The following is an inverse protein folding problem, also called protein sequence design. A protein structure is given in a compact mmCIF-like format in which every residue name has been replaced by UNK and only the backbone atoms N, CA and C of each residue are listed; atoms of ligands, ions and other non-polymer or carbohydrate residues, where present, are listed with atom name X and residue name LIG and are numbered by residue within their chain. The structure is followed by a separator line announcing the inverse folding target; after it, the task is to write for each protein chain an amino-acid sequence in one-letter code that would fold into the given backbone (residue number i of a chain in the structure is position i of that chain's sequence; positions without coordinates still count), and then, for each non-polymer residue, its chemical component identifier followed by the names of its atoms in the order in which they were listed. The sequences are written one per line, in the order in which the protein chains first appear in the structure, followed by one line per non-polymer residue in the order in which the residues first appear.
data_IF_608186613452
#
_entry.id   IF_608186613452
#
_cell.length_a   1.000
_cell.length_b   1.000
_cell.length_c   1.000
_cell.angle_alpha   90.00
_cell.angle_beta   90.00
_cell.angle_gamma   90.00
#
_symmetry.space_group_name_H-M   'P 1'
#
loop_
_entity.id
_entity.type
_entity.pdbx_description
1 polymer ?
#
# COMPACT_ATOMS: atom_id res chain seq x y z
N UNK A 1 9.70 12.02 15.53
CA UNK A 1 10.34 12.45 14.73
C UNK A 1 8.86 13.23 13.63
N UNK A 2 9.05 14.52 13.38
CA UNK A 2 7.70 15.05 12.54
C UNK A 2 8.31 14.90 10.87
N UNK A 3 7.15 14.69 10.32
CA UNK A 3 6.50 15.15 9.12
C UNK A 3 5.80 15.82 8.35
N UNK A 4 5.63 16.28 7.07
CA UNK A 4 4.85 17.40 6.94
C UNK A 4 3.97 15.78 5.88
N UNK A 5 4.38 14.95 5.13
CA UNK A 5 4.06 13.77 4.50
C UNK A 5 4.94 12.50 4.96
N UNK A 6 4.02 11.45 4.90
CA UNK A 6 4.69 10.42 4.61
C UNK A 6 3.79 9.35 3.35
N UNK A 7 4.69 8.55 2.47
CA UNK A 7 4.62 7.61 1.60
C UNK A 7 4.74 6.57 1.72
N UNK A 8 4.19 5.42 1.27
CA UNK A 8 4.81 3.97 1.53
C UNK A 8 5.15 3.62 0.21
N UNK A 9 6.78 2.79 0.43
CA UNK A 9 6.82 2.02 -1.36
C UNK A 9 7.12 0.72 -1.46
N UNK A 10 5.94 -0.13 -0.67
CA UNK A 10 5.44 -0.86 -0.58
C UNK A 10 6.42 -1.73 0.55
N UNK A 11 6.69 -3.20 0.17
CA UNK A 11 5.97 -3.61 -1.31
C UNK A 11 4.95 -4.31 -1.42
N UNK A 12 4.16 -3.76 -0.71
CA UNK A 12 2.49 -4.68 -0.42
C UNK A 12 1.46 -3.51 0.13
N UNK A 13 0.14 -3.70 0.30
CA UNK A 13 -0.37 -2.79 0.55
C UNK A 13 -0.42 -2.72 2.44
N UNK A 14 0.37 -4.08 3.05
CA UNK A 14 0.18 -4.13 3.81
C UNK A 14 1.04 -2.72 4.66
N UNK A 15 2.37 -2.59 4.23
CA UNK A 15 2.66 -0.66 4.66
C UNK A 15 1.47 0.38 4.34
N UNK A 16 0.88 0.58 3.61
CA UNK A 16 0.29 1.87 2.90
C UNK A 16 -1.11 1.48 4.30
N UNK A 17 -1.28 0.20 4.91
CA UNK A 17 -2.16 0.35 6.00
C UNK A 17 -1.49 0.31 7.04
N UNK A 18 -0.40 0.30 7.38
CA UNK A 18 0.47 0.46 8.77
C UNK A 18 0.64 1.54 8.87
N UNK A 19 0.72 2.54 7.60
CA UNK A 19 0.96 3.92 7.87
C UNK A 19 -0.26 4.83 7.92
N UNK A 20 -0.99 4.26 7.42
CA UNK A 20 -2.45 4.63 7.55
C UNK A 20 -3.50 4.26 8.95
N UNK A 21 -2.71 2.80 10.04
CA UNK A 21 -2.80 2.80 11.04
C UNK A 21 -2.36 3.26 12.32
N UNK A 22 -0.80 3.94 11.80
CA UNK A 22 -0.39 5.04 12.71
C UNK A 22 -0.73 6.22 12.27
N UNK A 23 -1.62 6.37 11.58
CA UNK A 23 -2.08 8.09 11.27
C UNK A 23 -1.00 8.79 10.56
N UNK A 24 -0.32 8.11 9.52
CA UNK A 24 0.73 9.07 8.78
C UNK A 24 0.27 9.15 7.64
N UNK A 25 -0.57 8.77 7.34
CA UNK A 25 -1.38 8.16 6.01
C UNK A 25 -2.62 8.72 5.94
N UNK A 26 -3.71 9.20 5.53
CA UNK A 26 -4.96 9.45 4.93
C UNK A 26 -5.32 9.43 3.62
N UNK A 27 -4.91 9.59 2.98
CA UNK A 27 -5.19 9.79 1.67
C UNK A 27 -4.26 8.49 0.68
N UNK A 28 -4.64 7.92 -0.55
CA UNK A 28 -4.31 6.68 -1.40
C UNK A 28 -3.38 7.82 -2.38
N UNK A 29 -2.20 7.18 -2.49
CA UNK A 29 -1.07 7.52 -3.22
C UNK A 29 -0.99 6.22 -4.18
N UNK A 30 -0.15 6.56 -4.98
CA UNK A 30 -0.26 5.72 -6.43
C UNK A 30 0.66 4.49 -6.01
N UNK A 31 1.86 4.03 -4.63
CA UNK A 31 1.89 2.77 -4.89
C UNK A 31 1.30 1.68 -4.07
N UNK A 32 -0.05 2.37 -2.69
CA UNK A 32 -0.40 2.22 -1.98
C UNK A 32 -1.19 0.22 -2.06
N UNK A 33 -1.56 0.29 -3.34
CA UNK A 33 -1.65 -1.05 -3.60
C UNK A 33 -1.44 -1.96 -4.42
N UNK A 34 -0.17 -1.40 -5.05
CA UNK A 34 0.55 -2.57 -6.15
C UNK A 34 1.87 -2.83 -5.72
N UNK A 35 2.15 -4.29 -6.01
CA UNK A 35 3.18 -4.50 -5.61
C UNK A 35 4.57 -5.37 -6.98
N UNK A 36 5.70 -5.60 -6.21
CA UNK A 36 6.77 -6.28 -7.12
C UNK A 36 5.95 -7.54 -7.34
N UNK A 37 6.34 -8.43 -8.66
CA UNK A 37 6.04 -9.57 -8.88
C UNK A 37 6.45 -10.47 -8.06
N UNK A 38 5.99 -11.42 -7.86
CA UNK A 38 6.55 -12.36 -7.05
C UNK A 38 7.49 -13.91 -7.98
N UNK A 39 7.52 -13.69 -9.57
CA UNK A 39 7.65 -14.96 -10.18
C UNK A 39 8.90 -14.24 -11.08
N UNK A 40 9.59 -13.11 -11.01
CA UNK A 40 11.04 -12.61 -11.88
C UNK A 40 11.73 -11.76 -11.13
N UNK A 41 12.99 -11.48 -11.14
CA UNK A 41 14.37 -10.68 -10.43
C UNK A 41 13.66 -9.18 -10.51
N UNK A 42 12.26 -8.65 -9.90
CA UNK A 42 11.52 -7.70 -9.66
C UNK A 42 11.91 -6.65 -8.36
N UNK A 43 12.35 -8.01 -7.97
CA UNK A 43 12.50 -7.63 -6.12
C UNK A 43 13.02 -6.17 -6.05
N UNK A 44 14.45 -7.00 -6.70
CA UNK A 44 16.01 -6.34 -6.64
C UNK A 44 15.82 -4.62 -6.78
N UNK A 45 14.80 -4.64 -7.97
CA UNK A 45 14.80 -2.86 -8.49
C UNK A 45 13.75 -2.27 -7.83
N UNK A 46 12.52 -2.57 -6.81
CA UNK A 46 11.59 -2.22 -7.03
C UNK A 46 11.65 -1.00 -6.21
N UNK A 47 12.29 -0.97 -5.59
CA UNK A 47 12.92 0.97 -4.70
C UNK A 47 13.40 1.66 -5.88
N UNK A 48 14.33 1.54 -6.71
CA UNK A 48 14.89 2.16 -7.68
C UNK A 48 13.26 2.82 -8.57
N UNK A 49 13.06 1.54 -9.55
CA UNK A 49 11.94 1.76 -9.90
C UNK A 49 10.57 2.80 -9.72
N UNK A 50 10.45 2.51 -8.35
CA UNK A 50 9.42 3.47 -7.53
C UNK A 50 9.71 4.91 -7.52
N UNK A 51 11.36 4.64 -6.97
CA UNK A 51 12.36 6.07 -7.36
C UNK A 51 11.91 6.94 -8.21
N UNK A 52 12.07 6.16 -9.67
CA UNK A 52 12.38 6.94 -10.91
C UNK A 52 11.00 6.91 -11.60
N UNK A 53 9.89 6.41 -11.32
CA UNK A 53 8.60 6.85 -11.31
C UNK A 53 8.42 8.16 -10.82
N UNK A 54 8.65 7.69 -9.18
CA UNK A 54 8.17 9.52 -8.47
C UNK A 54 8.95 11.02 -8.74
N UNK A 55 10.66 10.80 -9.35
CA UNK A 55 11.22 11.36 -10.30
C UNK A 55 10.90 11.61 -11.51
N UNK A 56 10.06 10.93 -12.67
CA UNK A 56 9.64 11.28 -13.56
C UNK A 56 8.01 12.10 -13.87
N UNK A 57 7.53 12.29 -12.64
CA UNK A 57 6.47 12.49 -12.06
C UNK A 57 5.18 11.67 -12.76
N UNK A 58 5.67 10.69 -12.74
CA UNK A 58 4.73 9.26 -13.65
C UNK A 58 4.52 9.62 -14.61
N UNK A 59 5.25 10.14 -15.54
CA UNK A 59 5.01 10.52 -17.30
C UNK A 59 5.17 8.80 -17.45
N UNK A 60 4.31 8.12 -18.20
CA UNK A 60 3.85 7.16 -19.65
C UNK A 60 4.01 5.97 -18.34
N UNK A 61 3.46 6.11 -17.51
CA UNK A 61 3.33 4.37 -16.38
C UNK A 61 2.64 3.69 -16.52
N UNK A 62 1.36 4.23 -17.15
CA UNK A 62 0.33 3.37 -17.40
C UNK A 62 0.00 3.51 -18.38
N UNK A 63 -0.19 2.39 -19.64
CA UNK A 63 -0.98 2.47 -21.01
C UNK A 63 -0.97 0.77 -20.81
N UNK A 64 -2.85 0.54 -21.55
CA UNK A 64 -3.59 -0.43 -21.16
C UNK A 64 -2.87 -1.50 -22.23
N UNK A 65 -1.77 -1.20 -22.97
CA UNK A 65 -1.25 -2.72 -23.88
C UNK A 65 0.05 -2.99 -23.04
N UNK A 66 0.15 -2.72 -21.80
CA UNK A 66 1.55 -2.81 -20.77
C UNK A 66 0.81 -4.48 -19.94
N UNK A 67 -0.72 -3.92 -19.59
CA UNK A 67 -0.70 -5.07 -19.09
C UNK A 67 -1.42 -6.37 -19.23
N UNK A 68 -0.98 -7.64 -18.63
CA UNK A 68 -1.23 -8.83 -18.68
C UNK A 68 -1.85 -9.88 -17.71
N UNK A 69 -2.67 -10.06 -18.14
CA UNK A 69 -3.93 -10.89 -17.30
C UNK A 69 -2.91 -11.70 -16.52
N UNK A 70 -3.00 -12.01 -15.15
CA UNK A 70 -2.07 -13.79 -14.76
C UNK A 70 -3.26 -14.03 -14.00
N UNK A 71 -4.44 -14.02 -13.75
CA UNK A 71 -5.70 -14.84 -12.76
C UNK A 71 -6.12 -13.92 -12.04
N UNK A 72 -7.04 -14.49 -10.93
CA UNK A 72 -7.86 -14.23 -10.25
C UNK A 72 -7.21 -14.03 -8.96
N UNK A 73 -7.38 -12.93 -7.88
CA UNK A 73 -7.55 -12.82 -6.89
C UNK A 73 -8.34 -12.91 -5.78
N UNK A 74 -8.18 -13.34 -4.55
CA UNK A 74 -9.56 -13.76 -3.87
C UNK A 74 -10.31 -12.57 -3.36
N UNK A 75 -9.74 -11.32 -3.46
CA UNK A 75 -10.78 -10.55 -3.32
C UNK A 75 -11.72 -9.24 -4.14
N UNK A 76 -11.97 -10.34 -5.00
CA UNK A 76 -13.05 -10.67 -6.17
C UNK A 76 -12.11 -9.73 -7.45
N UNK A 77 -11.20 -9.20 -7.79
CA UNK A 77 -10.09 -8.59 -7.97
C UNK A 77 -9.24 -9.41 -9.54
N UNK A 78 -9.35 -9.28 -10.70
CA UNK A 78 -8.49 -10.06 -11.55
C UNK A 78 -6.72 -9.36 -11.34
N UNK A 79 -6.38 -10.42 -10.75
CA UNK A 79 -4.40 -9.58 -11.60
C UNK A 79 -3.95 -9.48 -12.46
N UNK A 80 -3.39 -8.36 -12.66
CA UNK A 80 -2.72 -7.64 -13.82
C UNK A 80 -1.18 -7.54 -13.86
N UNK A 81 -0.60 -7.72 -14.60
CA UNK A 81 0.85 -7.57 -14.19
C UNK A 81 1.16 -6.22 -15.82
N UNK A 82 1.93 -5.03 -15.01
CA UNK A 82 2.54 -4.02 -16.30
C UNK A 82 3.66 -4.84 -15.97
N UNK A 83 3.75 -4.98 -17.59
CA UNK A 83 4.75 -6.16 -18.24
C UNK A 83 6.25 -4.98 -18.17
N UNK A 84 6.15 -3.56 -18.50
CA UNK A 84 6.89 -2.52 -18.57
C UNK A 84 7.40 -2.13 -17.11
N UNK A 85 6.62 -2.14 -16.38
CA UNK A 85 6.80 -1.79 -14.87
C UNK A 85 7.45 -2.92 -14.50
N UNK A 86 7.66 -4.12 -14.14
CA UNK A 86 7.14 -4.88 -13.20
C UNK A 86 6.76 -4.80 -11.72
N UNK A 87 5.42 -4.77 -12.17
CA UNK A 87 4.24 -4.27 -10.82
C UNK A 87 3.01 -5.05 -11.10
N UNK A 88 2.53 -5.50 -10.12
CA UNK A 88 1.35 -6.16 -10.40
C UNK A 88 -0.02 -5.45 -9.36
N UNK A 89 -0.69 -5.23 -10.18
CA UNK A 89 -2.26 -4.67 -9.55
C UNK A 89 -3.21 -5.46 -9.42
N UNK A 90 -3.69 -5.89 -8.06
CA UNK A 90 -4.42 -6.86 -7.44
C UNK A 90 -5.63 -6.23 -7.08
N UNK A 91 -6.15 -4.81 -7.03
CA UNK A 91 -7.63 -3.94 -6.78
C UNK A 91 -8.01 -3.62 -7.33
N UNK A 92 -7.43 -3.33 -8.66
CA UNK A 92 -8.00 -2.20 -9.44
C UNK A 92 -8.83 -3.03 -10.84
N UNK A 93 -9.14 -4.36 -10.50
CA UNK A 93 -9.61 -4.58 -12.08
C UNK A 93 -10.71 -5.28 -11.91
N UNK A 94 -12.45 -5.42 -11.37
CA UNK A 94 -12.64 -6.68 -11.51
C UNK A 94 -13.14 -7.87 -12.03
N UNK A 95 -12.94 -8.86 -11.89
CA UNK A 95 -13.30 -10.25 -11.60
C UNK A 95 -14.60 -10.18 -13.14
N UNK A 96 -14.19 -10.86 -14.62
CA UNK A 96 -15.30 -10.84 -15.30
C UNK A 96 -15.58 -9.51 -15.86
N UNK A 97 -14.51 -8.54 -16.03
CA UNK A 97 -14.90 -7.17 -16.70
C UNK A 97 -13.87 -6.86 -17.29
N UNK A 98 -14.07 -7.08 -18.85
CA UNK A 98 -12.86 -6.56 -19.65
C UNK A 98 -11.56 -5.77 -19.47
N UNK A 99 -10.33 -5.50 -19.95
CA UNK A 99 -9.13 -5.36 -19.50
C UNK A 99 -9.80 -2.99 -20.30
N UNK A 100 -9.92 -3.42 -21.42
CA UNK A 100 -10.41 -2.10 -22.22
C UNK A 100 -11.83 -1.26 -21.46
N UNK A 101 -12.61 -1.99 -21.03
CA UNK A 101 -13.77 -1.59 -20.21
C UNK A 101 -13.06 -0.60 -18.83
N UNK A 102 -12.42 -1.57 -17.93
CA UNK A 102 -11.94 -1.38 -16.92
C UNK A 102 -10.64 -0.45 -16.38
N UNK A 103 -9.78 -0.24 -17.34
CA UNK A 103 -8.76 0.65 -18.07
C UNK A 103 -8.86 2.25 -17.64
N UNK A 104 -9.55 2.81 -18.60
CA UNK A 104 -10.01 4.13 -18.18
C UNK A 104 -10.36 4.75 -16.85
N UNK A 105 -11.05 3.59 -16.03
CA UNK A 105 -11.38 3.84 -14.85
C UNK A 105 -9.63 3.96 -13.82
N UNK A 106 -9.41 3.12 -14.09
CA UNK A 106 -8.24 2.85 -12.96
C UNK A 106 -7.08 4.08 -13.53
N UNK A 107 -6.98 3.94 -14.74
CA UNK A 107 -6.17 5.33 -15.46
C UNK A 107 -6.41 6.31 -15.03
N UNK A 108 -7.52 6.63 -14.71
CA UNK A 108 -8.60 8.45 -14.33
C UNK A 108 -7.98 7.99 -12.29
N UNK A 109 -7.99 6.87 -12.25
CA UNK A 109 -7.57 6.82 -10.54
C UNK A 109 -6.60 7.24 -10.09
N UNK A 110 -5.34 6.58 -10.88
CA UNK A 110 -3.95 6.78 -10.67
C UNK A 110 -3.80 8.06 -10.94
N UNK A 111 -4.16 8.89 -12.65
CA UNK A 111 -3.85 10.21 -12.65
C UNK A 111 -4.12 11.01 -11.46
N UNK A 112 -4.88 10.88 -11.15
CA UNK A 112 -6.16 11.51 -9.77
C UNK A 112 -4.80 11.53 -8.54
N UNK A 113 -4.12 9.97 -8.29
CA UNK A 113 -3.46 10.00 -7.05
C UNK A 113 -2.17 10.64 -7.30
N UNK A 114 -1.39 10.26 -8.11
CA UNK A 114 0.28 11.57 -8.67
C UNK A 114 0.17 12.16 -8.55
N UNK A 115 -1.35 13.19 -9.24
CA UNK A 115 -1.04 14.96 -9.38
C UNK A 115 -1.39 15.03 -7.95
N UNK A 116 -2.01 14.70 -6.84
CA UNK A 116 -2.10 14.93 -5.70
C UNK A 116 -0.87 14.48 -5.14
N UNK A 117 -0.28 13.52 -5.01
CA UNK A 117 0.74 13.23 -4.38
C UNK A 117 2.24 14.14 -4.78
N UNK A 118 2.26 14.35 -5.84
CA UNK A 118 3.01 15.43 -6.59
C UNK A 118 3.25 16.69 -6.03
N UNK A 119 1.73 17.23 -5.65
CA UNK A 119 1.59 18.79 -5.16
C UNK A 119 1.64 18.24 -3.48
N UNK A 120 1.08 17.36 -3.08
CA UNK A 120 1.63 17.24 -1.38
C UNK A 120 2.90 17.49 -1.29
N UNK A 121 3.92 16.78 -2.21
CA UNK A 121 5.44 16.47 -2.08
C UNK A 121 5.80 17.99 -2.40
N UNK A 122 5.83 18.87 -3.16
CA UNK A 122 6.00 20.26 -3.37
C UNK A 122 5.29 21.14 -2.21
N UNK A 123 4.36 20.90 -1.51
CA UNK A 123 4.17 21.96 -0.33
C UNK A 123 4.81 21.38 1.17
N UNK A 124 5.63 20.44 0.76
CA UNK A 124 6.25 19.69 2.34
C UNK A 124 7.44 20.12 2.17
N UNK A 125 8.16 20.58 3.45
CA UNK A 125 9.80 20.71 3.60
C UNK A 125 9.85 19.72 3.76
N UNK A 126 9.42 18.02 4.69
CA UNK A 126 10.48 17.44 5.29
C UNK A 126 9.32 16.10 4.79
N UNK A 127 9.67 14.99 3.98
CA UNK A 127 9.32 13.88 4.01
C UNK A 127 9.56 12.34 4.29
N UNK A 128 8.38 11.53 4.48
CA UNK A 128 8.94 9.94 5.13
C UNK A 128 8.49 9.33 3.71
N UNK A 129 9.69 8.41 3.86
CA UNK A 129 8.92 6.98 2.73
C UNK A 129 9.32 5.96 3.42
N UNK A 130 8.48 5.34 3.40
CA UNK A 130 8.35 4.49 4.38
C UNK A 130 8.42 3.04 3.52
N UNK A 131 9.42 1.95 3.78
CA UNK A 131 9.21 0.25 3.09
C UNK A 131 9.44 -0.16 4.46
N UNK A 132 8.16 -1.38 4.16
CA UNK A 132 7.78 -2.55 5.27
C UNK A 132 7.95 -3.54 4.26
N UNK A 133 9.12 -4.54 4.91
CA UNK A 133 9.35 -5.68 4.44
C UNK A 133 8.20 -6.93 4.70
N UNK A 134 7.98 -7.72 3.71
CA UNK A 134 6.85 -9.18 4.20
C UNK A 134 7.39 -9.63 4.73
N UNK A 135 6.65 -10.50 5.95
CA UNK A 135 7.47 -11.42 6.70
C UNK A 135 8.00 -12.78 6.61
N UNK A 136 7.12 -13.24 5.25
CA UNK A 136 7.47 -14.29 4.57
C UNK A 136 8.22 -14.62 3.95
N UNK A 137 9.42 -13.36 3.38
CA UNK A 137 10.02 -13.45 2.27
C UNK A 137 11.63 -13.46 2.93
N UNK A 138 12.63 -14.38 2.69
CA UNK A 138 13.90 -14.16 2.69
C UNK A 138 14.42 -12.96 2.26
N UNK A 139 14.24 -12.34 1.60
CA UNK A 139 15.04 -11.33 1.14
C UNK A 139 14.17 -10.25 1.57
N UNK A 140 15.53 -9.34 1.22
CA UNK A 140 16.11 -8.11 2.13
C UNK A 140 16.65 -7.04 1.60
N UNK A 141 15.52 -5.68 1.61
CA UNK A 141 15.71 -4.59 0.83
C UNK A 141 17.18 -4.02 1.30
N UNK A 142 18.06 -3.84 0.52
CA UNK A 142 19.35 -3.25 0.70
C UNK A 142 19.20 -1.92 1.48
N UNK A 143 20.59 -1.66 2.44
CA UNK A 143 20.39 -0.53 2.66
C UNK A 143 20.99 0.83 1.28
N UNK A 144 21.85 0.31 0.67
CA UNK A 144 22.09 0.85 -0.45
C UNK A 144 20.79 1.20 -1.41
N UNK A 145 19.55 0.73 -1.39
CA UNK A 145 18.32 1.04 -2.15
C UNK A 145 17.70 2.47 -1.33
N UNK A 146 17.84 2.00 -0.42
CA UNK A 146 17.15 2.67 0.66
C UNK A 146 17.70 4.07 0.26
N UNK A 147 19.22 4.01 0.70
CA UNK A 147 20.06 5.60 0.60
C UNK A 147 19.80 5.96 -1.17
N UNK A 148 19.70 5.28 -1.79
CA UNK A 148 19.63 5.94 -2.80
C UNK A 148 18.07 6.29 -3.50
N UNK A 149 17.18 5.78 -2.97
CA UNK A 149 15.83 6.54 -2.79
C UNK A 149 16.21 7.87 -2.43
N UNK A 150 16.22 7.97 -0.87
CA UNK A 150 16.36 9.14 -0.19
C UNK A 150 17.30 10.31 -0.74
N UNK A 151 18.24 9.95 -1.38
CA UNK A 151 19.33 11.28 -2.17
C UNK A 151 18.96 11.09 -3.51
N UNK A 152 17.98 10.70 -3.98
CA UNK A 152 17.95 10.91 -5.62
C UNK A 152 16.70 11.91 -5.37
N UNK A 153 15.48 11.06 -4.25
CA UNK A 153 14.30 12.41 -4.72
C UNK A 153 14.71 13.19 -3.57
N UNK A 154 15.35 13.75 -2.79
CA UNK A 154 16.05 14.69 -1.68
C UNK A 154 16.63 15.99 -3.23
N UNK A 155 17.18 15.50 -4.02
CA UNK A 155 17.88 15.72 -4.91
C UNK A 155 16.42 16.54 -5.90
N UNK A 156 15.96 15.17 -6.42
CA UNK A 156 14.64 15.80 -7.72
C UNK A 156 13.99 16.82 -7.45
N UNK A 157 13.54 17.12 -5.66
CA UNK A 157 12.52 17.43 -5.40
C UNK A 157 12.85 18.95 -4.55
N UNK A 158 14.51 19.22 -4.89
CA UNK A 158 14.79 19.96 -3.68
C UNK A 158 13.80 21.45 -3.83
N UNK A 159 13.66 22.36 -2.56
CA UNK A 159 14.68 22.20 -1.16
C UNK A 159 13.66 21.11 0.00
N UNK A 160 12.67 20.00 -1.05
CA UNK A 160 12.10 19.10 -0.09
C UNK A 160 13.25 17.91 0.60
N UNK A 161 13.22 17.80 1.95
CA UNK A 161 13.88 16.72 2.59
C UNK A 161 13.05 15.70 2.57
N UNK A 162 13.57 14.43 1.95
CA UNK A 162 13.47 12.89 2.11
C UNK A 162 14.25 12.02 3.32
N UNK A 163 13.28 11.70 4.11
CA UNK A 163 13.96 10.61 5.07
C UNK A 163 12.80 9.24 4.42
N UNK A 164 14.16 8.25 4.80
CA UNK A 164 13.73 6.72 4.15
C UNK A 164 13.62 6.26 5.57
N UNK A 165 12.60 5.60 6.00
CA UNK A 165 12.12 4.59 6.95
C UNK A 165 12.16 2.70 6.73
N UNK A 166 13.31 2.07 6.58
CA UNK A 166 13.29 1.08 6.36
C UNK A 166 12.42 -0.06 7.77
N UNK A 167 11.54 -1.16 7.27
CA UNK A 167 10.81 -1.39 8.79
C UNK A 167 11.28 -2.83 8.36
N UNK A 168 11.82 -3.58 9.01
CA UNK A 168 12.12 -4.94 8.64
C UNK A 168 11.80 -6.04 9.20
N UNK A 169 11.45 -7.38 9.46
CA UNK A 169 11.08 -8.20 10.38
C UNK A 169 12.59 -8.79 11.01
N UNK A 170 12.48 -9.01 12.50
CA UNK A 170 13.67 -9.05 13.34
C UNK A 170 13.27 -10.36 14.48
N UNK A 171 12.80 -11.62 14.40
CA UNK A 171 12.71 -12.05 15.38
C UNK A 171 13.65 -12.21 16.65
N UNK A 172 15.00 -11.71 16.40
CA UNK A 172 15.95 -11.72 16.95
C UNK A 172 15.40 -10.73 18.64
N UNK A 173 14.83 -9.79 18.26
CA UNK A 173 13.75 -8.71 18.85
C UNK A 173 12.75 -9.36 19.27
N UNK A 174 12.91 -9.43 21.08
CA UNK A 174 11.79 -9.68 22.02
C UNK A 174 10.08 -9.18 21.59
N UNK A 175 9.69 -10.11 21.59
CA UNK A 175 8.19 -9.52 21.51
C UNK A 175 7.81 -8.47 22.19
N UNK A 176 6.76 -7.36 21.50
CA UNK A 176 6.71 -6.65 22.48
C UNK A 176 7.58 -5.38 22.54
N UNK A 177 9.12 -5.62 22.21
CA UNK A 177 9.64 -4.43 21.73
C UNK A 177 10.48 -4.40 20.11
N UNK A 178 11.05 -2.90 19.81
CA UNK A 178 11.42 -2.69 18.80
C UNK A 178 13.04 -2.37 19.14
N UNK A 179 13.44 -2.11 18.12
CA UNK A 179 15.11 -1.23 17.69
C UNK A 179 15.17 -0.36 16.96
N UNK A 180 15.19 0.81 16.94
CA UNK A 180 14.64 2.08 15.91
C UNK A 180 16.33 2.08 15.79
N UNK A 181 17.12 2.03 14.49
CA UNK A 181 18.34 2.33 14.33
C UNK A 181 18.51 3.48 13.02
N UNK A 182 19.46 4.05 13.46
CA UNK A 182 19.39 5.45 12.84
C UNK A 182 21.23 5.39 11.90
N UNK A 183 21.05 4.78 10.93
CA UNK A 183 22.11 3.83 10.03
C UNK A 183 22.56 5.33 9.49
N UNK A 184 22.32 6.17 9.26
CA UNK A 184 23.19 7.62 8.83
C UNK A 184 21.54 8.75 8.76
N UNK A 185 22.16 10.20 8.81
CA UNK A 185 21.23 10.99 8.74
C UNK A 185 20.43 10.90 7.54
N UNK A 186 18.95 10.99 8.01
CA UNK A 186 17.52 10.31 7.18
C UNK A 186 17.52 9.07 6.62
N UNK A 187 18.22 8.69 7.18
CA UNK A 187 18.01 6.71 6.79
C UNK A 187 17.71 5.95 7.91
N UNK A 188 16.29 5.36 8.51
CA UNK A 188 16.84 4.88 9.67
C UNK A 188 16.28 3.25 9.18
N UNK A 189 16.60 2.03 10.00
CA UNK A 189 15.80 0.81 10.44
C UNK A 189 15.07 0.70 11.69
N UNK A 190 14.07 0.43 11.44
CA UNK A 190 13.29 0.09 12.47
C UNK A 190 12.69 -1.62 12.27
N UNK A 191 13.62 -2.03 12.93
CA UNK A 191 13.38 -4.00 13.71
C UNK A 191 12.29 -4.04 14.43
N UNK A 192 11.72 -4.92 14.55
CA UNK A 192 11.13 -6.13 15.34
C UNK A 192 10.48 -7.26 15.09
N UNK A 193 9.58 -8.36 15.40
CA UNK A 193 9.21 -9.04 15.53
C UNK A 193 7.40 -9.18 15.18
N UNK A 194 7.36 -8.86 13.91
CA UNK A 194 6.03 -7.84 13.41
C UNK A 194 4.88 -9.52 12.84
N UNK A 195 5.44 -10.43 12.86
CA UNK A 195 4.63 -11.65 12.12
C UNK A 195 3.54 -12.14 13.23
N UNK A 196 2.12 -12.58 12.39
CA UNK A 196 1.14 -12.55 12.82
C UNK A 196 1.07 -13.69 13.54
N UNK A 197 1.34 -14.34 14.09
CA UNK A 197 1.34 -15.89 14.87
C UNK A 197 0.14 -15.96 15.19
N UNK A 198 -0.91 -15.65 15.29
CA UNK A 198 -2.44 -15.91 15.44
C UNK A 198 -2.75 -17.12 14.49
N UNK A 199 -3.87 -18.34 14.98
CA UNK A 199 -4.12 -19.34 13.85
C UNK A 199 -5.14 -18.48 12.83
N UNK A 200 -4.54 -18.85 11.40
CA UNK A 200 -5.63 -18.76 10.04
C UNK A 200 -4.87 -17.04 9.96
N UNK A 201 -3.97 -16.69 10.62
CA UNK A 201 -3.18 -15.86 9.81
C UNK A 201 -2.35 -15.94 8.62
N UNK A 202 -2.22 -14.94 7.64
CA UNK A 202 -1.70 -15.38 6.00
C UNK A 202 -0.20 -14.98 7.04
N UNK A 203 0.80 -15.93 6.48
CA UNK A 203 2.34 -15.30 6.59
C UNK A 203 2.81 -14.33 6.25
N UNK A 204 2.14 -13.97 4.55
CA UNK A 204 2.87 -13.05 4.35
C UNK A 204 1.97 -11.32 4.76
N UNK A 205 1.47 -11.55 5.57
CA UNK A 205 1.07 -10.14 6.67
C UNK A 205 1.38 -10.12 7.84
N UNK A 206 2.44 -8.87 7.96
CA UNK A 206 2.84 -8.77 9.06
C UNK A 206 1.18 -8.30 9.93
N UNK A 207 1.40 -8.33 11.58
CA UNK A 207 0.43 -7.62 12.44
C UNK A 207 -0.14 -5.83 12.40
N UNK A 208 -0.59 -5.97 11.53
CA UNK A 208 -0.95 -4.58 10.68
C UNK A 208 -1.09 -3.53 12.03
N UNK A 209 -1.79 -4.16 13.59
CA UNK A 209 -1.79 -3.31 15.02
C UNK A 209 -1.14 -3.09 15.19
N UNK A 210 -0.32 -4.28 15.63
CA UNK A 210 1.32 -4.08 16.36
C UNK A 210 2.28 -3.12 14.87
N UNK A 211 2.73 -3.06 14.38
CA UNK A 211 3.23 -2.69 13.41
C UNK A 211 2.89 -1.04 13.24
N UNK A 212 1.83 -0.89 13.09
CA UNK A 212 1.28 0.23 13.56
C UNK A 212 1.69 1.31 14.81
N UNK A 213 1.21 0.55 15.87
CA UNK A 213 1.73 0.77 16.78
C UNK A 213 3.32 1.23 16.94
N UNK A 214 4.03 0.75 16.29
CA UNK A 214 5.46 1.04 17.22
C UNK A 214 5.91 1.88 15.75
N UNK A 215 5.66 2.27 14.38
CA UNK A 215 5.53 3.09 13.64
C UNK A 215 5.20 4.29 14.37
N UNK A 216 3.75 4.34 14.91
CA UNK A 216 3.53 5.52 15.82
C UNK A 216 3.72 6.48 16.78
N UNK A 217 4.48 5.09 17.50
CA UNK A 217 5.24 5.61 18.64
C UNK A 217 6.78 6.54 18.45
N UNK A 218 7.12 6.08 17.26
CA UNK A 218 8.40 7.29 16.56
C UNK A 218 8.31 8.16 15.97
N UNK A 219 7.52 8.43 14.64
CA UNK A 219 6.79 9.18 13.82
C UNK A 219 5.84 9.93 13.80
N UNK A 220 5.67 10.85 13.40
CA UNK A 220 3.91 11.80 13.22
C UNK A 220 4.07 12.40 12.19
N UNK A 221 3.07 12.90 11.69
CA UNK A 221 2.82 13.72 10.48
C UNK A 221 2.18 14.85 10.54
N UNK A 222 2.68 16.07 10.29
CA UNK A 222 1.87 17.11 10.69
C UNK A 222 0.70 17.11 10.36
N UNK A 223 -0.79 17.53 11.00
CA UNK A 223 -1.93 17.22 10.46
C UNK A 223 -1.85 18.68 9.00
N UNK A 224 -2.15 18.41 8.04
CA UNK A 224 -2.25 19.50 6.74
C UNK A 224 -3.78 20.16 6.84
N UNK A 225 -4.79 18.86 7.80
CA UNK A 225 -6.09 19.18 7.45
C UNK A 225 -6.90 18.81 8.76
N UNK A 226 -7.39 19.36 9.28
CA UNK A 226 -8.48 19.29 10.87
C UNK A 226 -9.05 18.01 10.71
N UNK A 227 -9.54 17.22 11.73
CA UNK A 227 -10.16 16.49 11.95
C UNK A 227 -11.29 16.25 11.19
N UNK A 228 -12.27 17.59 10.81
CA UNK A 228 -12.94 18.12 10.40
C UNK A 228 -13.00 18.27 8.50
N UNK A 229 -11.97 18.88 8.64
CA UNK A 229 -11.80 18.89 6.88
C UNK A 229 -11.57 17.42 6.42
N UNK A 230 -10.89 16.82 6.74
CA UNK A 230 -10.83 14.98 6.54
C UNK A 230 -12.30 14.14 6.52
N UNK A 231 -13.19 14.81 7.82
CA UNK A 231 -14.54 14.26 7.59
C UNK A 231 -15.45 14.75 6.50
N UNK A 232 -15.34 16.47 6.38
CA UNK A 232 -15.90 16.94 5.21
C UNK A 232 -15.32 16.11 3.75
N UNK A 233 -14.17 16.04 3.71
CA UNK A 233 -13.25 15.23 2.28
C UNK A 233 -14.16 14.12 1.83
N UNK A 234 -14.19 13.38 2.89
CA UNK A 234 -14.88 12.03 2.95
C UNK A 234 -16.01 12.00 2.54
N UNK A 235 -16.81 12.73 3.42
CA UNK A 235 -18.47 12.97 3.15
C UNK A 235 -18.47 13.54 1.40
N UNK A 236 -17.64 14.67 1.26
CA UNK A 236 -17.51 15.14 -0.19
C UNK A 236 -17.44 13.95 -1.24
N UNK A 237 -16.53 13.34 -0.67
CA UNK A 237 -15.78 12.21 -2.01
C UNK A 237 -17.21 11.14 -2.04
N UNK A 238 -17.48 10.61 -0.86
CA UNK A 238 -18.99 10.17 -0.82
C UNK A 238 -20.11 10.46 -1.53
N UNK A 239 -20.27 11.76 -1.09
CA UNK A 239 -21.51 12.32 -2.04
C UNK A 239 -21.07 12.38 -3.63
N UNK A 240 -20.26 12.49 -3.85
CA UNK A 240 -19.67 12.17 -5.46
C UNK A 240 -19.96 10.73 -6.24
N UNK A 241 -19.67 10.25 -5.22
CA UNK A 241 -19.77 9.04 -5.48
C UNK A 241 -21.59 8.29 -5.66
N UNK A 242 -22.18 9.04 -4.45
CA UNK A 242 -23.48 8.79 -4.68
C UNK A 242 -24.34 9.40 -5.98
N UNK A 243 -23.84 10.59 -6.35
CA UNK A 243 -24.46 11.52 -7.40
C UNK A 243 -24.09 10.87 -8.55
N UNK A 244 -22.58 10.14 -9.08
CA UNK A 244 -22.43 9.55 -9.81
C UNK A 244 -23.21 8.19 -10.09
N UNK A 245 -22.99 7.64 -9.06
CA UNK A 245 -23.30 5.64 -9.37
C UNK A 245 -24.94 6.01 -8.90
N UNK A 246 -25.73 6.69 -8.23
CA UNK A 246 -27.29 6.10 -8.37
C UNK A 246 -27.25 5.89 -7.32
N UNK A 247 -28.37 5.84 -6.26
CA UNK A 247 -29.32 5.03 -4.83
C UNK A 247 -29.01 3.54 -5.37
N UNK A 248 -29.34 3.21 -6.33
CA UNK A 248 -29.54 1.42 -7.06
C UNK A 248 -28.12 0.79 -6.85
N UNK A 249 -27.14 1.60 -7.36
CA UNK A 249 -25.67 0.43 -7.64
C UNK A 249 -24.88 0.68 -6.03
N UNK A 250 -25.51 1.49 -5.02
CA UNK A 250 -24.70 2.15 -3.44
C UNK A 250 -26.00 0.00 -3.26
N UNK A 251 -27.38 0.43 -3.37
CA UNK A 251 -28.08 -1.05 -2.48
C UNK A 251 -27.90 -2.33 -3.24
N UNK A 252 -27.21 -2.50 -4.30
CA UNK A 252 -26.36 -3.55 -4.73
C UNK A 252 -24.68 -4.38 -4.64
N UNK A 253 -23.96 -2.79 -4.47
CA UNK A 253 -23.24 -3.15 -3.57
C UNK A 253 -23.45 -3.49 -1.90
N UNK A 254 -24.30 -3.02 -1.40
CA UNK A 254 -24.56 -3.78 0.00
C UNK A 254 -25.17 -5.09 -0.08
N UNK A 255 -25.90 -5.15 -0.75
CA UNK A 255 -26.67 -6.78 -0.97
C UNK A 255 -25.51 -7.89 -1.43
N UNK A 256 -24.56 -7.07 -2.54
CA UNK A 256 -23.58 -8.34 -2.65
C UNK A 256 -22.39 -8.40 -1.56
N UNK A 257 -22.29 -7.82 -0.86
CA UNK A 257 -21.47 -7.44 0.39
C UNK A 257 -21.94 -8.38 2.03
N UNK A 258 -23.59 -8.20 1.56
CA UNK A 258 -24.23 -8.82 2.48
C UNK A 258 -24.16 -10.47 2.16
N UNK A 259 -24.92 -10.79 0.45
CA UNK A 259 -24.67 -11.80 0.18
C UNK A 259 -23.37 -12.94 0.62
N UNK A 260 -21.94 -12.14 -0.05
CA UNK A 260 -20.89 -12.58 0.31
C UNK A 260 -20.56 -13.21 1.85
N UNK A 261 -21.09 -12.82 2.94
CA UNK A 261 -21.00 -13.15 4.27
C UNK A 261 -21.92 -14.48 4.47
N UNK A 262 -22.87 -14.39 3.85
CA UNK A 262 -23.89 -15.52 3.73
C UNK A 262 -22.70 -16.49 3.57
N UNK A 263 -22.33 -16.54 2.77
CA UNK A 263 -21.81 -17.86 1.80
C UNK A 263 -20.46 -18.06 2.56
N UNK A 264 -19.83 -17.40 2.93
CA UNK A 264 -19.20 -17.71 3.68
C UNK A 264 -19.33 -18.91 5.44
N UNK A 265 -20.47 -18.09 5.55
CA UNK A 265 -21.21 -19.06 6.92
C UNK A 265 -21.37 -20.18 6.20
N UNK A 266 -22.03 -20.53 4.87
CA UNK A 266 -22.42 -21.81 4.74
C UNK A 266 -21.45 -23.09 4.64
N UNK A 267 -20.37 -21.87 3.76
CA UNK A 267 -19.56 -22.90 3.40
C UNK A 267 -18.61 -23.82 4.85
N UNK A 268 -19.08 -23.13 6.39
CA UNK A 268 -18.18 -23.61 7.07
C UNK A 268 -18.95 -24.37 7.72
N UNK A 269 -20.62 -24.68 7.43
CA UNK A 269 -21.43 -25.50 8.09
C UNK A 269 -21.69 -26.66 7.20
N UNK A 270 -21.15 -26.71 6.06
CA UNK A 270 -20.76 -28.26 5.92
C UNK A 270 -19.90 -29.38 5.68
N UNK A 271 -19.06 -29.26 6.65
CA UNK A 271 -17.61 -30.09 7.14
C UNK A 271 -17.69 -30.76 8.22
N UNK A 272 -18.56 -30.82 8.84
CA UNK A 272 -18.90 -31.67 10.08
C UNK A 272 -20.27 -32.66 10.05
N UNK A 273 -19.89 -33.98 9.75
CA UNK A 273 -20.69 -35.21 10.58
C UNK A 273 -20.21 -36.06 9.28
N UNK A 274 -19.24 -36.62 8.85
CA UNK A 274 -18.52 -38.46 8.61
C UNK A 274 -19.14 -39.00 9.57
N UNK A 275 -20.22 -40.12 9.37
CA UNK A 275 -19.74 -40.98 10.80
C UNK A 275 -18.87 -41.98 10.64
N UNK A 276 -18.68 -41.80 12.31
CA UNK A 276 -17.55 -43.05 12.65
C UNK A 276 -18.26 -44.56 12.10
N UNK A 277 -17.64 -45.54 11.53
CA UNK A 277 -17.66 -46.75 11.20
C UNK A 277 -15.83 -47.30 11.84
#
# INVERSE_FOLDING_TARGET
MEYDLALGFGPACSCSQTLRGAGLQLLSFPFDWIGPTFKRSGWDDDVHRRTDLLVSGFRDWLHEEDFEYTGDHTNGMSKYWNTRLQLIFVHDFPIGVPLSESYPGVAAKYARRTERLLDLIRKSKRVLVARLERPDLDWRTPISDCRYARDTLSKAFAPVQFDFLLIQQDASVPFGSQKLETVEPGLFRLRFDYRDTRPGAEPAFPRLDWTAAAVSALFSVREYRTKDEIAAHRLAAKRKRWAKYGASNAWQYRWRKFLSHFRKGASQAGRGTGPRG
#
